data_IF_811613646428
#
_entry.id   IF_811613646428
#
_cell.length_a   1.000
_cell.length_b   1.000
_cell.length_c   1.000
_cell.angle_alpha   90.00
_cell.angle_beta   90.00
_cell.angle_gamma   90.00
#
_symmetry.space_group_name_H-M   'P 1'
#
loop_
_entity.id
_entity.type
_entity.pdbx_description
1 polymer ?
#
# COMPACT_ATOMS: atom_id res chain seq x y z
N UNK A 1 16.82 17.24 -8.91
CA UNK A 1 16.46 16.33 -7.86
C UNK A 1 15.30 15.35 -8.49
N UNK A 2 14.39 15.32 -9.13
CA UNK A 2 13.29 14.07 -9.22
C UNK A 2 14.16 13.23 -10.47
N UNK A 3 15.14 13.03 -10.97
CA UNK A 3 15.50 12.80 -12.15
C UNK A 3 16.83 11.70 -11.60
N UNK A 4 17.52 12.07 -10.27
CA UNK A 4 18.10 11.37 -9.63
C UNK A 4 17.66 10.54 -8.75
N UNK A 5 16.34 10.99 -7.82
CA UNK A 5 15.71 9.83 -6.77
C UNK A 5 14.91 9.19 -7.81
N UNK A 6 14.92 9.36 -9.14
CA UNK A 6 14.02 8.11 -10.06
C UNK A 6 14.96 7.02 -10.29
N UNK A 7 16.35 7.40 -11.03
CA UNK A 7 17.57 6.25 -10.89
C UNK A 7 17.96 5.55 -10.04
N UNK A 8 17.66 6.39 -8.34
CA UNK A 8 18.04 5.52 -7.11
C UNK A 8 17.21 4.68 -6.84
N UNK A 9 15.77 5.08 -6.98
CA UNK A 9 14.47 4.42 -7.48
C UNK A 9 14.59 3.09 -8.10
N UNK A 10 14.89 3.15 -9.19
CA UNK A 10 14.57 2.34 -10.03
C UNK A 10 16.56 1.30 -9.57
N UNK A 11 17.47 1.50 -9.44
CA UNK A 11 18.70 1.13 -8.80
C UNK A 11 17.88 0.07 -7.80
N UNK A 12 17.18 0.44 -6.30
CA UNK A 12 16.84 -0.27 -5.62
C UNK A 12 15.61 -1.29 -5.80
N UNK A 13 14.80 -0.85 -6.79
CA UNK A 13 13.82 -1.65 -6.98
C UNK A 13 14.57 -2.71 -7.81
N UNK A 14 15.40 -2.78 -9.31
CA UNK A 14 16.08 -3.53 -9.78
C UNK A 14 16.90 -4.62 -8.35
N UNK A 15 17.77 -4.20 -7.83
CA UNK A 15 18.48 -4.84 -6.64
C UNK A 15 17.59 -5.51 -5.50
N UNK A 16 16.52 -4.95 -5.17
CA UNK A 16 15.61 -5.61 -3.91
C UNK A 16 14.63 -6.97 -4.67
N UNK A 17 14.25 -7.05 -5.77
CA UNK A 17 12.75 -7.15 -5.99
C UNK A 17 13.32 -8.08 -7.30
N UNK A 18 14.28 -7.88 -8.60
CA UNK A 18 14.39 -8.53 -9.69
C UNK A 18 16.23 -9.43 -9.31
N UNK A 19 17.09 -8.94 -8.72
CA UNK A 19 18.10 -9.28 -8.61
C UNK A 19 18.72 -10.00 -7.65
N UNK A 20 17.56 -10.04 -6.60
CA UNK A 20 17.73 -11.04 -5.15
C UNK A 20 17.30 -12.08 -5.31
N UNK A 21 18.00 -13.01 -5.42
CA UNK A 21 17.47 -14.61 -5.46
C UNK A 21 17.20 -14.82 -4.02
N UNK A 22 15.92 -15.61 -3.62
CA UNK A 22 15.33 -16.14 -2.47
C UNK A 22 16.17 -16.85 -1.86
N UNK A 23 17.23 -17.57 -2.48
CA UNK A 23 18.40 -18.33 -1.67
C UNK A 23 19.41 -17.69 -1.05
N UNK A 24 19.65 -16.29 -1.38
CA UNK A 24 20.48 -15.26 -0.99
C UNK A 24 19.86 -15.07 0.10
N UNK A 25 18.69 -14.29 0.25
CA UNK A 25 17.73 -14.00 1.44
C UNK A 25 17.47 -14.69 2.57
N UNK A 26 17.50 -16.57 2.20
CA UNK A 26 17.44 -17.57 3.15
C UNK A 26 18.65 -17.81 3.65
N UNK A 27 20.00 -17.35 3.15
CA UNK A 27 21.03 -18.26 3.18
C UNK A 27 21.38 -16.92 3.84
N UNK A 28 21.58 -15.69 3.81
CA UNK A 28 22.05 -14.42 4.90
C UNK A 28 22.04 -14.53 6.14
N UNK A 29 21.21 -15.55 6.73
CA UNK A 29 20.93 -15.47 8.02
C UNK A 29 21.98 -16.13 8.61
N UNK A 30 22.96 -17.16 8.23
CA UNK A 30 24.02 -18.02 8.25
C UNK A 30 25.22 -17.85 8.06
N UNK A 31 24.97 -16.71 6.64
CA UNK A 31 26.49 -16.57 6.44
C UNK A 31 26.78 -15.05 5.68
N UNK A 32 26.94 -14.14 6.16
CA UNK A 32 26.72 -12.90 5.84
C UNK A 32 27.65 -12.32 4.30
N UNK A 33 28.26 -13.43 3.64
CA UNK A 33 28.74 -13.57 2.30
C UNK A 33 27.44 -13.05 1.53
N UNK A 34 26.16 -13.69 1.32
CA UNK A 34 24.99 -13.30 0.77
C UNK A 34 24.92 -12.02 0.73
N UNK A 35 24.93 -11.52 2.16
CA UNK A 35 24.10 -10.02 2.37
C UNK A 35 25.46 -9.29 1.48
N UNK A 36 26.93 -9.27 1.87
CA UNK A 36 27.62 -8.29 0.93
C UNK A 36 27.31 -8.81 -0.77
N UNK A 37 27.24 -9.98 -0.96
CA UNK A 37 27.29 -9.73 -2.52
C UNK A 37 25.80 -9.42 -2.79
N UNK A 38 24.60 -8.91 -1.83
CA UNK A 38 23.41 -8.12 -2.34
C UNK A 38 23.24 -7.01 -2.86
N UNK A 39 24.52 -6.39 -1.69
CA UNK A 39 25.20 -4.73 -1.19
C UNK A 39 25.63 -4.27 -2.53
N UNK A 40 26.89 -5.83 -2.84
CA UNK A 40 27.39 -5.50 -3.99
C UNK A 40 26.27 -5.28 -5.08
N UNK A 41 25.66 -5.93 -5.66
CA UNK A 41 24.17 -5.67 -6.79
C UNK A 41 24.30 -4.39 -6.84
N UNK A 42 24.04 -3.24 -5.35
CA UNK A 42 23.00 -2.41 -5.46
C UNK A 42 23.84 -1.45 -5.28
N UNK A 43 25.89 -1.50 -5.18
CA UNK A 43 26.97 -0.60 -5.78
C UNK A 43 26.96 -0.56 -7.11
N UNK A 44 26.94 -1.74 -7.85
CA UNK A 44 27.08 -1.92 -9.29
C UNK A 44 26.25 -1.60 -10.18
N UNK A 45 24.46 -1.31 -9.11
CA UNK A 45 23.55 -0.62 -9.83
C UNK A 45 23.25 0.22 -10.34
N UNK A 46 23.92 1.52 -9.01
CA UNK A 46 23.76 2.71 -8.75
C UNK A 46 25.05 3.27 -9.61
N UNK A 47 26.17 2.80 -9.77
CA UNK A 47 27.10 2.90 -10.72
C UNK A 47 26.78 2.65 -12.38
N UNK A 48 25.88 2.20 -12.51
CA UNK A 48 25.49 1.75 -14.10
C UNK A 48 24.15 2.75 -14.24
N UNK A 49 23.38 3.16 -13.10
CA UNK A 49 22.59 4.52 -13.17
C UNK A 49 22.90 5.73 -13.55
N UNK A 50 23.69 5.76 -12.85
CA UNK A 50 24.68 7.02 -12.72
C UNK A 50 25.66 7.56 -13.94
N UNK A 51 25.68 6.29 -14.65
CA UNK A 51 26.80 6.54 -15.68
C UNK A 51 26.33 7.61 -16.68
N UNK A 52 27.01 8.51 -17.41
CA UNK A 52 28.47 9.09 -16.95
C UNK A 52 28.81 9.40 -15.91
N UNK A 53 28.19 10.40 -14.86
CA UNK A 53 28.02 10.82 -13.73
C UNK A 53 28.45 10.61 -12.32
N UNK A 54 28.82 9.11 -12.36
CA UNK A 54 28.50 8.65 -11.44
C UNK A 54 30.42 8.97 -10.50
N UNK A 55 31.16 8.73 -11.16
CA UNK A 55 32.40 9.61 -10.23
C UNK A 55 32.04 11.02 -9.07
N UNK A 56 31.17 11.52 -9.66
CA UNK A 56 30.48 13.17 -8.55
C UNK A 56 29.76 12.57 -7.28
N UNK A 57 29.04 11.08 -7.69
CA UNK A 57 28.30 10.35 -6.72
C UNK A 57 28.88 9.04 -6.16
N UNK A 58 29.92 9.46 -6.06
CA UNK A 58 30.67 8.14 -5.20
C UNK A 58 30.49 8.09 -3.66
N UNK A 59 30.66 9.17 -3.19
CA UNK A 59 30.18 9.25 -1.86
C UNK A 59 28.40 8.75 -1.18
N UNK A 60 27.92 9.25 -2.40
CA UNK A 60 26.35 8.67 -2.31
C UNK A 60 26.10 7.46 -2.45
N UNK A 61 26.83 7.13 -3.47
CA UNK A 61 26.93 5.42 -3.87
C UNK A 61 27.33 4.49 -2.21
N UNK A 62 28.28 4.88 -2.15
CA UNK A 62 29.08 4.41 -1.01
C UNK A 62 27.84 4.34 0.04
N UNK A 63 27.56 5.77 0.50
CA UNK A 63 26.66 6.14 1.57
C UNK A 63 25.33 5.14 1.50
N UNK A 64 24.46 5.17 0.29
CA UNK A 64 23.34 4.16 0.21
C UNK A 64 24.13 2.77 0.64
N UNK A 65 24.85 2.39 -0.18
CA UNK A 65 25.58 0.52 -0.10
C UNK A 65 25.67 0.05 1.22
N UNK A 66 26.65 1.67 2.30
CA UNK A 66 26.54 1.38 3.95
C UNK A 66 25.35 1.07 4.47
N UNK A 67 23.81 1.69 3.75
CA UNK A 67 23.11 2.23 4.60
C UNK A 67 22.20 0.86 4.00
N UNK A 68 22.40 0.27 2.81
CA UNK A 68 21.62 -0.94 2.72
C UNK A 68 22.05 -2.08 3.29
N UNK A 69 23.59 -2.21 3.81
CA UNK A 69 23.82 -3.27 4.82
C UNK A 69 23.71 -2.96 5.94
N UNK A 70 23.16 -2.03 6.71
CA UNK A 70 23.07 -1.69 7.76
C UNK A 70 21.37 -1.94 7.74
N UNK A 71 20.54 -1.86 6.69
CA UNK A 71 19.26 -2.10 7.46
C UNK A 71 18.82 -3.40 6.98
N UNK A 72 19.54 -4.00 5.99
CA UNK A 72 19.52 -5.60 5.72
C UNK A 72 19.86 -6.35 7.21
N UNK A 73 21.01 -5.84 7.46
CA UNK A 73 21.32 -6.62 9.01
C UNK A 73 20.47 -6.22 10.38
N UNK A 74 20.13 -4.89 10.57
CA UNK A 74 18.80 -5.04 11.14
C UNK A 74 17.28 -6.28 10.93
N UNK A 75 17.11 -5.86 9.65
CA UNK A 75 15.82 -6.94 9.37
C UNK A 75 16.06 -8.26 9.77
N UNK A 76 17.29 -8.35 9.61
CA UNK A 76 17.65 -10.02 9.95
C UNK A 76 17.45 -10.42 11.66
N UNK A 77 18.21 -9.32 12.48
CA UNK A 77 17.62 -8.97 13.80
C UNK A 77 16.37 -8.76 14.50
N UNK A 78 15.55 -7.95 13.49
CA UNK A 78 14.17 -7.75 13.68
C UNK A 78 13.54 -9.11 13.32
N UNK A 79 13.25 -10.03 12.38
CA UNK A 79 12.96 -11.01 11.76
C UNK A 79 12.91 -11.81 12.87
N UNK A 80 14.16 -12.27 13.52
CA UNK A 80 14.44 -13.43 14.52
C UNK A 80 13.45 -12.76 15.56
N UNK A 81 13.31 -11.44 16.35
CA UNK A 81 12.48 -11.08 17.10
C UNK A 81 10.91 -11.38 17.22
N UNK A 82 10.67 -10.68 15.69
CA UNK A 82 8.99 -10.99 15.53
C UNK A 82 8.47 -11.68 14.27
N UNK A 83 8.32 -13.12 14.72
CA UNK A 83 8.62 -13.89 13.35
C UNK A 83 7.15 -13.75 13.06
N UNK A 84 6.32 -13.63 13.58
CA UNK A 84 4.89 -13.88 13.51
C UNK A 84 4.65 -12.68 12.61
N UNK A 85 5.52 -11.53 12.47
CA UNK A 85 4.93 -10.13 11.51
C UNK A 85 5.26 -9.79 10.49
N UNK A 86 6.02 -10.97 9.40
CA UNK A 86 6.54 -10.73 8.05
C UNK A 86 6.18 -9.32 6.99
N UNK A 87 5.14 -9.07 7.65
CA UNK A 87 4.41 -8.14 6.22
C UNK A 87 4.41 -6.52 6.81
N UNK A 88 4.71 -6.26 8.39
CA UNK A 88 5.03 -5.28 9.09
C UNK A 88 6.50 -5.24 8.63
N UNK A 89 7.62 -6.04 8.99
CA UNK A 89 8.74 -6.05 8.85
C UNK A 89 9.28 -5.89 7.25
N UNK A 90 8.70 -6.41 5.87
CA UNK A 90 9.04 -6.00 5.34
C UNK A 90 8.10 -4.24 4.86
N UNK A 91 7.25 -4.25 5.00
CA UNK A 91 7.01 -2.55 5.00
C UNK A 91 8.04 -1.65 5.72
N UNK A 92 8.36 -1.93 6.73
CA UNK A 92 9.12 -1.27 7.99
C UNK A 92 10.64 -1.28 6.98
N UNK A 93 11.17 -2.34 6.54
CA UNK A 93 12.88 -2.35 5.55
C UNK A 93 12.20 -1.14 4.29
N UNK A 94 11.18 -1.69 3.66
CA UNK A 94 11.02 -0.78 2.08
C UNK A 94 10.90 0.51 2.69
N UNK A 95 10.83 1.12 3.96
CA UNK A 95 10.07 2.67 4.43
C UNK A 95 11.81 2.87 4.71
N UNK A 96 12.25 2.44 5.39
CA UNK A 96 14.09 2.44 5.96
C UNK A 96 14.81 2.94 4.51
N UNK A 97 14.57 1.88 3.47
CA UNK A 97 15.36 2.39 2.01
C UNK A 97 14.52 3.53 1.48
N UNK A 98 13.50 4.02 1.14
CA UNK A 98 13.05 4.83 0.66
C UNK A 98 13.76 5.73 1.40
N UNK A 99 13.41 5.73 2.67
CA UNK A 99 13.83 7.43 3.47
C UNK A 99 15.47 7.50 2.97
N UNK A 100 16.17 6.42 3.35
CA UNK A 100 17.84 6.72 2.76
C UNK A 100 17.80 7.33 1.35
N UNK A 101 17.14 6.60 0.15
CA UNK A 101 16.91 7.54 -1.35
C UNK A 101 16.44 8.88 -0.86
N UNK A 102 15.39 8.99 -0.15
CA UNK A 102 14.97 10.80 -0.13
C UNK A 102 15.97 11.75 0.19
N UNK A 103 16.21 11.58 1.61
CA UNK A 103 17.90 11.81 2.51
C UNK A 103 18.98 11.99 1.31
N UNK A 104 19.26 10.89 0.32
CA UNK A 104 20.23 11.24 -0.40
C UNK A 104 19.94 12.05 -1.76
N UNK A 105 18.89 12.34 -1.83
CA UNK A 105 18.74 12.65 -2.98
C UNK A 105 18.80 14.46 -2.23
N UNK A 106 18.17 14.56 -0.86
CA UNK A 106 17.86 15.73 -0.56
C UNK A 106 19.62 16.40 -0.10
N UNK A 107 20.54 15.33 0.13
CA UNK A 107 22.03 15.87 0.45
C UNK A 107 22.74 16.19 -0.60
N UNK A 108 21.74 16.04 -1.85
CA UNK A 108 22.52 16.33 -2.93
C UNK A 108 22.15 17.90 -3.80
N UNK A 109 20.37 18.22 -3.61
CA UNK A 109 19.87 19.08 -4.06
C UNK A 109 19.62 19.90 -2.97
N UNK A 110 19.50 19.77 -1.64
CA UNK A 110 18.77 20.47 -0.47
C UNK A 110 17.41 20.01 -0.28
N UNK A 111 16.85 20.61 0.27
CA UNK A 111 15.30 20.13 0.79
C UNK A 111 14.40 21.11 -0.12
N UNK A 112 13.19 21.02 -1.13
CA UNK A 112 12.97 22.13 -1.66
C UNK A 112 12.31 22.80 -0.57
N UNK A 113 12.11 24.19 -0.79
CA UNK A 113 11.85 25.45 -0.03
C UNK A 113 10.10 25.04 -0.52
N UNK A 114 9.21 25.40 0.43
CA UNK A 114 7.87 24.84 1.05
C UNK A 114 7.63 23.02 0.76
N UNK A 115 8.89 22.87 0.96
CA UNK A 115 8.14 20.94 1.17
C UNK A 115 6.93 20.93 2.15
N UNK A 116 6.75 21.58 3.51
CA UNK A 116 6.28 21.05 4.57
C UNK A 116 4.97 21.80 3.93
N UNK A 117 5.02 22.62 3.02
CA UNK A 117 3.74 23.66 2.96
C UNK A 117 3.22 23.06 1.77
N UNK A 118 3.56 22.41 1.24
CA UNK A 118 2.79 21.46 -0.03
C UNK A 118 2.14 20.34 0.80
N UNK A 119 3.31 19.38 1.66
CA UNK A 119 2.71 17.94 2.52
C UNK A 119 1.69 18.36 3.16
N UNK A 120 1.45 19.91 3.81
CA UNK A 120 0.31 20.20 4.90
C UNK A 120 -0.44 21.29 3.92
N UNK A 121 -0.73 21.17 2.77
CA UNK A 121 -1.41 21.45 1.79
C UNK A 121 -3.31 20.97 2.21
N UNK A 122 -4.24 22.07 1.91
CA UNK A 122 -5.08 21.90 1.89
C UNK A 122 -5.69 20.52 0.92
N UNK A 123 -5.07 20.40 -0.35
CA UNK A 123 -5.37 19.48 -1.32
C UNK A 123 -4.97 18.00 -0.40
N UNK A 124 -3.78 17.81 0.16
CA UNK A 124 -3.50 17.45 1.01
C UNK A 124 -4.15 16.48 1.75
N UNK A 125 -4.60 17.53 2.80
CA UNK A 125 -5.22 17.38 4.06
C UNK A 125 -6.37 16.70 3.46
N UNK A 126 -7.15 17.04 2.33
CA UNK A 126 -8.55 17.21 1.65
C UNK A 126 -8.15 15.29 1.43
N UNK A 127 -7.20 15.18 0.77
CA UNK A 127 -7.11 13.39 0.47
C UNK A 127 -6.88 12.62 1.41
N UNK A 128 -6.25 13.22 2.62
CA UNK A 128 -6.18 11.95 3.76
C UNK A 128 -7.22 12.20 4.51
N UNK A 129 -7.90 13.28 4.62
CA UNK A 129 -9.52 13.46 5.21
C UNK A 129 -10.53 12.09 4.59
N UNK A 130 -10.41 11.84 3.04
CA UNK A 130 -10.90 11.42 2.15
C UNK A 130 -10.39 9.89 2.38
N UNK A 131 -8.95 9.93 2.23
CA UNK A 131 -8.67 7.90 2.58
C UNK A 131 -9.44 7.52 3.72
N UNK A 132 -9.12 8.25 4.92
CA UNK A 132 -9.59 8.08 6.41
C UNK A 132 -11.11 7.63 6.16
N UNK A 133 -12.26 8.62 5.39
CA UNK A 133 -13.46 8.43 5.92
C UNK A 133 -13.46 6.93 4.72
N UNK A 134 -12.99 6.18 3.69
CA UNK A 134 -13.06 5.55 2.84
C UNK A 134 -12.63 3.67 3.87
N UNK A 135 -11.14 4.33 4.27
CA UNK A 135 -10.64 3.11 4.74
C UNK A 135 -10.69 2.81 6.18
N UNK A 136 -11.07 4.42 7.22
CA UNK A 136 -11.29 3.59 8.46
C UNK A 136 -13.21 4.03 8.74
N UNK A 137 -13.32 5.07 8.14
CA UNK A 137 -14.54 5.09 8.97
C UNK A 137 -16.17 4.24 8.38
N UNK A 138 -16.12 4.63 6.99
CA UNK A 138 -16.97 3.83 6.47
C UNK A 138 -17.33 2.61 7.10
N UNK A 139 -16.47 1.56 7.15
CA UNK A 139 -16.39 0.06 7.36
C UNK A 139 -17.06 -0.16 8.91
N UNK A 140 -16.68 1.28 10.07
CA UNK A 140 -16.99 1.62 10.87
C UNK A 140 -19.07 1.63 10.87
N UNK A 141 -18.91 2.67 10.25
CA UNK A 141 -20.22 3.10 10.12
C UNK A 141 -21.11 1.86 9.12
N UNK A 142 -20.58 1.34 8.67
CA UNK A 142 -21.49 0.32 7.96
C UNK A 142 -21.73 -0.58 9.21
N UNK A 143 -20.41 -1.15 9.79
CA UNK A 143 -20.82 -2.19 10.98
C UNK A 143 -21.87 -1.87 11.80
N UNK A 144 -22.15 -0.49 11.94
CA UNK A 144 -22.86 0.28 13.34
C UNK A 144 -23.75 0.05 12.61
N UNK A 145 -24.51 0.77 10.86
CA UNK A 145 -25.86 0.97 10.53
C UNK A 145 -26.57 -0.59 10.34
N UNK A 146 -25.57 -1.70 10.48
CA UNK A 146 -26.54 -2.95 10.39
C UNK A 146 -26.22 -3.67 11.46
N UNK A 147 -25.74 -3.69 12.37
CA UNK A 147 -25.82 -4.35 13.49
C UNK A 147 -27.10 -4.21 14.45
N UNK A 148 -28.30 -3.25 13.79
CA UNK A 148 -29.95 -3.41 14.41
C UNK A 148 -30.58 -5.01 13.63
N UNK A 149 -29.89 -4.99 12.38
CA UNK A 149 -30.05 -6.52 11.25
C UNK A 149 -29.73 -7.89 11.92
N UNK A 150 -28.73 -7.19 12.50
CA UNK A 150 -27.90 -8.69 13.06
C UNK A 150 -28.53 -8.96 14.25
N UNK A 151 -29.27 -9.39 14.69
CA UNK A 151 -29.94 -10.09 15.95
C UNK A 151 -29.04 -11.82 15.93
N UNK A 152 -27.27 -11.43 17.07
CA UNK A 152 -26.90 -12.22 17.74
C UNK A 152 -27.11 -13.78 17.80
N UNK A 153 -27.17 -14.70 16.77
CA UNK A 153 -26.36 -15.93 17.27
C UNK A 153 -26.20 -16.84 15.92
N UNK A 154 -26.50 -16.94 14.39
CA UNK A 154 -26.45 -17.94 13.26
C UNK A 154 -24.76 -17.83 12.89
N UNK A 155 -24.67 -16.54 12.67
CA UNK A 155 -23.33 -16.18 12.03
C UNK A 155 -21.82 -16.39 12.66
N UNK A 156 -21.80 -16.66 13.40
CA UNK A 156 -20.23 -16.69 14.47
C UNK A 156 -20.04 -18.42 14.50
N UNK A 157 -20.80 -19.44 13.86
CA UNK A 157 -20.25 -20.94 14.41
C UNK A 157 -19.55 -21.47 13.07
N UNK A 158 -20.34 -20.54 11.83
CA UNK A 158 -19.23 -21.20 10.48
C UNK A 158 -18.84 -20.15 9.98
N UNK A 159 -18.03 -19.22 10.70
CA UNK A 159 -16.66 -18.39 10.34
C UNK A 159 -15.85 -18.64 11.76
N UNK A 160 -15.78 -19.20 12.11
CA UNK A 160 -14.39 -19.80 13.62
C UNK A 160 -12.85 -20.21 12.40
N UNK A 161 -13.07 -20.37 11.19
CA UNK A 161 -11.95 -20.64 10.37
C UNK A 161 -12.07 -19.40 8.87
N UNK A 162 -12.35 -18.76 8.69
CA UNK A 162 -12.41 -17.50 7.62
C UNK A 162 -11.56 -16.85 8.42
N UNK A 163 -10.12 -15.99 7.90
CA UNK A 163 -9.53 -14.98 8.30
C UNK A 163 -10.69 -13.59 8.77
N UNK A 164 -11.03 -13.39 9.46
CA UNK A 164 -11.57 -12.24 9.86
C UNK A 164 -11.26 -10.82 8.86
N UNK A 165 -9.83 -10.31 8.69
CA UNK A 165 -9.78 -9.56 8.32
C UNK A 165 -9.89 -9.10 6.33
N UNK A 166 -9.88 -10.37 5.90
CA UNK A 166 -10.10 -10.54 4.42
C UNK A 166 -11.41 -9.38 3.53
N UNK A 167 -12.64 -9.81 4.21
CA UNK A 167 -13.57 -8.87 3.70
C UNK A 167 -13.41 -7.76 4.29
N UNK A 168 -13.04 -7.48 5.32
CA UNK A 168 -13.05 -6.09 5.63
C UNK A 168 -11.81 -5.05 4.40
N UNK A 169 -10.79 -5.63 4.55
CA UNK A 169 -9.85 -5.60 3.42
C UNK A 169 -10.50 -5.55 1.83
N UNK A 170 -11.30 -6.69 1.34
CA UNK A 170 -11.97 -6.33 -0.03
C UNK A 170 -12.88 -5.61 0.08
N UNK A 171 -13.64 -4.63 1.07
CA UNK A 171 -14.58 -3.64 0.87
C UNK A 171 -13.64 -2.48 1.04
N UNK A 172 -12.71 -2.50 1.97
CA UNK A 172 -11.74 -1.26 1.51
C UNK A 172 -11.46 -0.83 0.34
N UNK A 173 -10.57 -2.10 -0.63
CA UNK A 173 -10.16 -2.06 -1.95
C UNK A 173 -11.52 -1.70 -2.31
N UNK A 174 -12.53 -2.25 -2.62
CA UNK A 174 -13.75 -1.99 -3.73
C UNK A 174 -13.44 -0.32 -3.68
N UNK A 175 -14.21 0.52 -2.46
CA UNK A 175 -14.21 1.80 -2.38
C UNK A 175 -13.06 2.36 -2.74
N UNK A 176 -12.36 2.38 -2.44
CA UNK A 176 -10.99 3.06 -2.94
C UNK A 176 -10.68 3.04 -4.74
N UNK A 177 -11.01 1.74 -5.26
CA UNK A 177 -10.94 1.53 -6.69
C UNK A 177 -12.41 2.37 -6.73
N UNK A 178 -13.54 2.46 -6.22
CA UNK A 178 -14.48 3.53 -7.02
C UNK A 178 -14.44 5.10 -6.68
N UNK A 179 -13.49 5.59 -5.22
CA UNK A 179 -12.84 7.02 -5.42
C UNK A 179 -11.88 6.92 -6.57
N UNK A 180 -10.91 6.10 -7.00
CA UNK A 180 -10.27 6.19 -8.28
C UNK A 180 -10.91 6.59 -9.53
N UNK A 181 -11.41 5.66 -9.85
CA UNK A 181 -12.50 5.42 -11.19
C UNK A 181 -13.62 6.86 -11.02
N UNK A 182 -13.88 7.71 -9.67
CA UNK A 182 -13.98 9.03 -10.01
C UNK A 182 -13.05 9.72 -10.05
N UNK A 183 -12.14 10.40 -9.72
CA UNK A 183 -11.44 10.69 -9.72
C UNK A 183 -10.52 11.28 -11.50
N UNK A 184 -10.21 9.72 -11.91
CA UNK A 184 -9.97 9.70 -13.46
C UNK A 184 -11.05 9.20 -14.34
N UNK A 185 -12.21 10.08 -13.91
CA UNK A 185 -13.48 10.11 -14.67
C UNK A 185 -13.89 8.68 -15.68
N UNK A 186 -13.26 7.38 -15.20
CA UNK A 186 -13.74 6.34 -15.70
C UNK A 186 -15.06 5.65 -14.58
N UNK A 187 -16.41 6.51 -14.77
CA UNK A 187 -17.87 5.98 -13.80
C UNK A 187 -18.20 4.78 -14.58
N UNK A 188 -17.99 4.47 -16.23
CA UNK A 188 -18.57 2.68 -16.30
C UNK A 188 -17.45 1.67 -15.65
N UNK A 189 -16.42 2.08 -14.82
CA UNK A 189 -15.76 0.90 -14.43
C UNK A 189 -16.44 0.81 -12.86
N UNK A 190 -17.13 1.77 -12.43
CA UNK A 190 -18.08 1.31 -10.85
C UNK A 190 -18.93 0.43 -11.67
N UNK A 191 -19.82 0.83 -12.53
CA UNK A 191 -20.56 -0.54 -12.91
C UNK A 191 -19.99 -1.96 -13.13
N UNK A 192 -18.77 -1.90 -13.83
CA UNK A 192 -18.13 -3.13 -14.02
C UNK A 192 -17.98 -3.50 -12.55
N UNK A 193 -17.27 -3.08 -11.62
CA UNK A 193 -17.40 -3.74 -10.22
C UNK A 193 -18.45 -4.02 -9.43
N UNK A 194 -19.39 -3.51 -9.78
CA UNK A 194 -20.71 -4.04 -9.26
C UNK A 194 -21.09 -5.38 -9.64
N UNK A 195 -21.07 -5.34 -11.25
CA UNK A 195 -21.64 -6.66 -11.96
C UNK A 195 -20.04 -7.52 -11.34
N UNK A 196 -19.34 -7.00 -11.48
CA UNK A 196 -18.22 -8.68 -10.98
C UNK A 196 -18.24 -9.29 -9.65
N UNK A 197 -18.73 -7.91 -8.66
CA UNK A 197 -19.26 -8.63 -7.70
C UNK A 197 -20.09 -9.26 -7.30
N UNK A 198 -21.40 -8.54 -8.09
CA UNK A 198 -22.85 -9.68 -8.10
C UNK A 198 -22.75 -11.33 -8.91
N UNK A 199 -21.73 -11.42 -9.58
CA UNK A 199 -21.29 -12.34 -10.38
C UNK A 199 -20.69 -13.56 -9.31
N UNK A 200 -19.49 -12.90 -8.79
CA UNK A 200 -19.27 -13.83 -7.69
C UNK A 200 -19.96 -14.44 -6.42
N UNK A 201 -20.92 -13.07 -6.35
CA UNK A 201 -21.75 -13.80 -5.35
C UNK A 201 -23.34 -14.70 -5.78
N UNK A 202 -23.42 -14.61 -6.96
CA UNK A 202 -24.86 -15.59 -7.50
C UNK A 202 -24.58 -17.09 -7.07
N UNK A 203 -23.25 -17.32 -7.41
CA UNK A 203 -22.87 -18.93 -7.14
C UNK A 203 -23.16 -19.39 -5.27
N UNK A 204 -23.06 -18.50 -4.52
CA UNK A 204 -22.91 -18.32 -2.97
C UNK A 204 -24.86 -18.63 -2.98
N UNK A 205 -25.35 -17.29 -3.47
CA UNK A 205 -27.11 -17.18 -2.96
C UNK A 205 -27.78 -18.48 -3.96
N UNK A 206 -27.05 -19.40 -4.78
CA UNK A 206 -28.06 -20.68 -5.24
C UNK A 206 -27.99 -21.35 -4.38
N UNK A 207 -26.78 -21.79 -3.45
CA UNK A 207 -27.22 -22.57 -2.34
C UNK A 207 -27.89 -22.20 -0.93
N UNK A 208 -27.75 -20.83 -0.88
CA UNK A 208 -28.88 -19.95 0.27
C UNK A 208 -30.31 -20.32 0.44
N UNK A 209 -30.91 -21.26 1.16
CA UNK A 209 -32.00 -21.30 1.40
C UNK A 209 -32.76 -20.02 2.00
N UNK A 210 -31.63 -18.93 2.77
CA UNK A 210 -32.18 -17.48 3.35
C UNK A 210 -32.12 -16.53 2.78
N UNK A 211 -33.55 -15.70 2.16
CA UNK A 211 -33.79 -14.93 1.12
C UNK A 211 -33.32 -13.83 1.99
N UNK A 212 -33.18 -13.67 3.78
CA UNK A 212 -32.74 -12.61 4.20
C UNK A 212 -31.12 -12.19 3.99
N UNK A 213 -30.88 -13.00 4.42
CA UNK A 213 -28.84 -13.27 4.32
C UNK A 213 -28.53 -12.64 2.55
N UNK A 214 -29.33 -13.18 1.53
CA UNK A 214 -29.48 -12.66 0.31
C UNK A 214 -29.43 -10.77 0.07
N UNK A 215 -30.88 -10.47 0.59
CA UNK A 215 -31.03 -9.33 0.85
C UNK A 215 -30.26 -7.88 1.42
N UNK A 216 -29.43 -8.96 2.65
CA UNK A 216 -29.05 -8.04 3.42
C UNK A 216 -27.47 -7.88 3.24
N UNK A 217 -26.62 -8.97 2.13
CA UNK A 217 -25.66 -8.28 1.15
C UNK A 217 -25.67 -7.26 0.53
N UNK A 218 -26.69 -7.89 -0.33
CA UNK A 218 -27.20 -6.27 -1.52
C UNK A 218 -27.44 -5.41 -0.85
N UNK A 219 -28.26 -5.27 0.35
CA UNK A 219 -28.16 -3.94 0.76
C UNK A 219 -26.65 -3.62 1.17
N UNK A 220 -26.03 -4.27 2.38
CA UNK A 220 -24.64 -3.71 2.58
C UNK A 220 -23.46 -3.33 1.32
N UNK A 221 -23.70 -4.21 0.48
CA UNK A 221 -23.27 -3.74 -0.76
C UNK A 221 -23.01 -2.50 -1.23
N UNK A 222 -24.48 -1.97 -1.64
CA UNK A 222 -25.07 -0.98 -2.42
C UNK A 222 -25.03 -0.24 -1.57
N UNK A 223 -24.95 0.16 -0.08
CA UNK A 223 -24.84 1.35 0.88
C UNK A 223 -23.21 1.34 0.95
N UNK A 224 -22.10 0.45 0.58
CA UNK A 224 -20.88 0.87 0.80
C UNK A 224 -20.26 1.48 -0.45
N UNK A 225 -20.85 0.80 -1.88
CA UNK A 225 -20.70 1.69 -3.16
C UNK A 225 -21.44 3.15 -2.84
N UNK A 226 -22.25 3.23 -2.32
CA UNK A 226 -22.82 4.64 -2.63
C UNK A 226 -22.24 5.81 -1.07
N UNK A 227 -21.88 5.19 -0.51
CA UNK A 227 -20.77 5.96 0.61
C UNK A 227 -19.35 6.17 -0.21
N UNK A 228 -18.75 5.28 -1.33
CA UNK A 228 -17.78 5.53 -1.70
C UNK A 228 -18.10 6.65 -2.77
N UNK A 229 -19.23 6.64 -3.16
CA UNK A 229 -19.39 7.41 -4.38
C UNK A 229 -19.71 8.76 -3.90
N UNK A 230 -20.23 8.87 -3.12
CA UNK A 230 -20.55 10.50 -2.24
C UNK A 230 -19.11 10.63 -2.27
N UNK A 231 -18.19 10.08 -1.23
CA UNK A 231 -17.00 10.83 -1.12
C UNK A 231 -16.09 11.07 -2.34
N UNK A 232 -16.07 10.16 -2.80
CA UNK A 232 -15.56 10.15 -4.32
C UNK A 232 -15.47 11.67 -5.00
N UNK A 233 -16.94 12.13 -5.06
CA UNK A 233 -17.56 13.26 -5.65
C UNK A 233 -17.34 14.21 -4.80
N UNK A 234 -17.24 14.29 -3.93
CA UNK A 234 -17.29 15.07 -2.48
C UNK A 234 -15.24 15.52 -2.63
N UNK A 235 -14.62 14.57 -2.47
CA UNK A 235 -13.20 14.87 -2.80
C UNK A 235 -12.67 15.42 -4.10
N UNK A 236 -13.40 15.02 -5.26
CA UNK A 236 -13.25 15.50 -6.63
C UNK A 236 -13.69 17.33 -6.40
N UNK A 237 -14.88 17.64 -6.03
CA UNK A 237 -15.22 19.23 -5.54
C UNK A 237 -14.78 20.08 -5.35
N UNK A 238 -13.75 19.14 -3.78
CA UNK A 238 -12.87 19.62 -2.76
C UNK A 238 -11.71 20.00 -3.67
N UNK A 239 -11.14 19.45 -4.18
CA UNK A 239 -9.95 19.45 -5.44
C UNK A 239 -9.77 20.44 -6.06
N UNK A 240 -11.17 20.56 -6.56
CA UNK A 240 -11.39 21.67 -7.70
C UNK A 240 -11.57 22.84 -6.97
N UNK A 241 -12.03 23.21 -5.79
CA UNK A 241 -12.30 24.62 -5.37
C UNK A 241 -11.19 25.20 -4.73
N UNK A 242 -10.72 24.19 -4.31
CA UNK A 242 -8.79 24.28 -3.73
C UNK A 242 -7.59 24.46 -4.23
N UNK A 243 -7.84 24.18 -5.75
CA UNK A 243 -6.73 24.18 -6.95
C UNK A 243 -7.05 25.97 -7.45
#
# INVERSE_FOLDING_TARGET
MLTLFLKLLLAHLLGDFVLQPRSWVIKRRDNVFYLLLHVLVHVLLLTAVLYPSWPQYGLLILGIGCAHLAIDSLKIWWEKLWPYKPVFLFALDQFLHLAVLITATFYCFGVPPGLWEHLLSDQAIVCVIAFLLIAVVSPIFLRVFFSKWNQENELNDQRKGTLIDAGMLIGIMERLIIVLFIQVGFLSGIGFLLAAKSIFRFGDLKNAKDTKFTEYVLVGTLSSFTIAIIVGYLLRLALRYIS
#
